data_IF_569716860357
#
_entry.id   IF_569716860357
#
_cell.length_a   1.000
_cell.length_b   1.000
_cell.length_c   1.000
_cell.angle_alpha   90.00
_cell.angle_beta   90.00
_cell.angle_gamma   90.00
#
_symmetry.space_group_name_H-M   'P 1'
#
loop_
_entity.id
_entity.type
_entity.pdbx_description
1 polymer ?
#
# COMPACT_ATOMS: atom_id res chain seq x y z
N UNK A 1 0.04 -18.55 -23.39
CA UNK A 1 0.67 -18.41 -22.44
C UNK A 1 0.54 -17.67 -21.76
N UNK A 2 0.05 -17.46 -20.51
CA UNK A 2 -0.34 -15.97 -19.57
C UNK A 2 0.74 -16.25 -18.93
N UNK A 3 1.86 -15.47 -18.89
CA UNK A 3 2.64 -15.15 -18.15
C UNK A 3 2.82 -14.30 -17.36
N UNK A 4 2.64 -14.00 -15.78
CA UNK A 4 2.65 -12.70 -15.10
C UNK A 4 3.31 -11.67 -15.56
N UNK A 5 4.38 -11.95 -16.76
CA UNK A 5 5.27 -10.60 -16.93
C UNK A 5 4.05 -10.11 -18.05
N UNK A 6 2.84 -10.29 -18.53
CA UNK A 6 1.44 -9.76 -18.98
C UNK A 6 1.31 -8.60 -18.24
N UNK A 7 1.25 -8.74 -16.65
CA UNK A 7 0.58 -7.69 -15.63
C UNK A 7 1.87 -6.69 -16.04
N UNK A 8 3.05 -6.68 -16.41
CA UNK A 8 3.89 -5.59 -16.67
C UNK A 8 4.04 -5.04 -18.10
N UNK A 9 3.50 -5.64 -19.10
CA UNK A 9 3.36 -5.32 -20.34
C UNK A 9 2.62 -4.43 -20.74
N UNK A 10 3.01 -3.03 -21.67
CA UNK A 10 2.35 -1.80 -21.74
C UNK A 10 0.78 -1.60 -22.48
N UNK A 11 0.13 -2.98 -22.22
CA UNK A 11 -1.30 -3.06 -23.38
C UNK A 11 -2.44 -2.78 -21.96
N UNK A 12 -1.43 -2.83 -20.54
CA UNK A 12 -2.94 -2.27 -19.46
C UNK A 12 -2.16 -1.46 -18.72
N UNK A 13 -2.21 -0.73 -19.89
CA UNK A 13 -2.01 1.21 -19.47
C UNK A 13 -1.28 1.22 -18.51
N UNK A 14 -1.28 2.86 -18.11
CA UNK A 14 0.33 2.77 -16.92
C UNK A 14 -0.55 3.41 -15.54
N UNK A 15 0.08 2.54 -14.24
CA UNK A 15 -0.03 2.61 -13.29
C UNK A 15 0.38 3.87 -12.50
N UNK A 16 -0.40 5.06 -13.33
CA UNK A 16 -0.34 6.45 -13.02
C UNK A 16 -0.13 6.74 -11.25
N UNK A 17 -1.41 6.21 -10.75
CA UNK A 17 -1.20 6.33 -9.15
C UNK A 17 0.00 5.60 -8.51
N UNK A 18 0.13 5.01 -9.31
CA UNK A 18 1.74 3.65 -8.45
C UNK A 18 2.79 4.75 -8.92
N UNK A 19 2.94 5.50 -9.78
CA UNK A 19 4.27 6.29 -10.37
C UNK A 19 4.26 7.50 -9.15
N UNK A 20 3.24 7.80 -9.07
CA UNK A 20 2.81 9.19 -8.16
C UNK A 20 3.24 8.91 -7.05
N UNK A 21 3.03 8.00 -6.38
CA UNK A 21 2.85 7.94 -5.08
C UNK A 21 4.48 7.12 -4.52
N UNK A 22 5.50 6.71 -5.67
CA UNK A 22 6.36 6.55 -5.82
C UNK A 22 7.16 7.72 -5.53
N UNK A 23 7.14 8.43 -6.91
CA UNK A 23 7.77 9.67 -7.11
C UNK A 23 7.50 10.65 -6.26
N UNK A 24 6.61 10.85 -5.28
CA UNK A 24 6.62 11.58 -4.27
C UNK A 24 7.72 10.80 -2.84
N UNK A 25 7.48 9.50 -2.80
CA UNK A 25 8.64 9.34 -2.23
C UNK A 25 9.96 9.74 -2.20
N UNK A 26 10.17 9.55 -3.08
CA UNK A 26 11.94 9.72 -3.66
C UNK A 26 11.99 11.58 -3.76
N UNK A 27 10.52 12.14 -4.30
CA UNK A 27 11.23 13.40 -4.21
C UNK A 27 10.88 13.97 -2.75
N UNK A 28 10.30 13.45 -2.03
CA UNK A 28 10.27 14.15 -0.51
C UNK A 28 11.32 13.23 0.08
N UNK A 29 12.15 12.02 0.12
CA UNK A 29 12.86 11.29 0.48
C UNK A 29 14.40 12.23 0.43
N UNK A 30 14.69 12.49 -1.13
CA UNK A 30 15.79 12.60 -1.88
C UNK A 30 16.65 14.15 -0.62
N UNK A 31 16.00 15.14 -0.69
CA UNK A 31 16.77 16.34 -0.19
C UNK A 31 17.00 15.77 1.19
N UNK A 32 16.89 14.62 1.75
CA UNK A 32 17.61 14.55 3.66
C UNK A 32 18.92 13.53 2.57
N UNK A 33 19.17 13.12 1.73
CA UNK A 33 20.16 12.78 1.53
C UNK A 33 21.75 13.53 1.43
N UNK A 34 20.97 14.63 1.10
CA UNK A 34 22.34 16.39 1.31
C UNK A 34 22.18 16.57 2.67
N UNK A 35 20.65 17.33 3.09
CA UNK A 35 20.81 17.97 5.01
C UNK A 35 19.74 16.69 5.52
N UNK A 36 20.35 16.41 6.83
CA UNK A 36 19.47 15.74 7.65
C UNK A 36 18.47 16.87 8.33
N UNK A 37 18.52 17.85 8.28
CA UNK A 37 17.94 19.24 9.05
C UNK A 37 16.05 19.02 7.85
N UNK A 38 16.40 18.73 6.78
CA UNK A 38 15.07 18.31 6.11
C UNK A 38 14.16 17.43 6.54
N UNK A 39 15.01 16.68 7.40
CA UNK A 39 13.76 15.74 8.38
C UNK A 39 12.52 16.08 9.37
N UNK A 40 13.61 16.87 10.10
CA UNK A 40 13.07 17.64 11.11
C UNK A 40 12.10 18.85 10.37
N UNK A 41 12.38 19.53 9.21
CA UNK A 41 11.10 20.22 8.21
C UNK A 41 10.40 19.49 7.75
N UNK A 42 9.78 18.11 7.77
CA UNK A 42 8.82 17.20 7.18
C UNK A 42 8.17 17.04 8.52
N UNK A 43 8.62 17.52 9.39
CA UNK A 43 8.13 17.09 10.60
C UNK A 43 8.21 15.16 10.89
N UNK A 44 9.49 14.70 10.70
CA UNK A 44 9.97 13.23 10.68
C UNK A 44 10.77 13.36 12.46
N UNK A 45 10.66 12.68 13.08
CA UNK A 45 11.50 12.47 14.39
C UNK A 45 11.30 13.65 15.17
N UNK A 46 10.12 14.16 15.35
CA UNK A 46 9.60 15.10 16.62
C UNK A 46 8.75 14.55 17.06
N UNK A 47 9.55 13.69 18.45
CA UNK A 47 9.24 13.27 19.26
C UNK A 47 9.39 14.39 20.73
N UNK A 48 8.59 16.00 20.58
CA UNK A 48 8.79 16.99 21.09
C UNK A 48 7.71 17.21 22.17
N UNK A 49 8.30 16.49 23.33
CA UNK A 49 7.56 16.85 24.22
C UNK A 49 6.23 17.60 24.49
N UNK A 50 6.38 18.88 23.84
CA UNK A 50 5.29 19.62 23.83
C UNK A 50 4.32 20.00 22.88
N UNK A 51 4.73 19.48 21.56
CA UNK A 51 4.32 19.56 20.32
C UNK A 51 4.54 20.30 19.81
N UNK A 52 4.98 21.07 20.10
CA UNK A 52 4.99 22.90 19.87
C UNK A 52 4.61 23.60 18.36
N UNK A 53 6.02 22.59 17.83
CA UNK A 53 6.13 22.24 15.96
C UNK A 53 5.19 21.70 15.24
N UNK A 54 4.79 20.66 16.06
CA UNK A 54 4.00 19.78 14.57
C UNK A 54 2.56 20.07 14.27
N UNK A 55 2.72 20.38 12.80
CA UNK A 55 1.47 20.99 11.63
C UNK A 55 0.74 19.93 11.40
N UNK A 56 -0.42 19.82 11.26
CA UNK A 56 -1.11 18.72 10.67
C UNK A 56 -0.68 18.41 9.25
N UNK A 57 0.40 19.03 8.54
CA UNK A 57 0.53 18.83 7.35
C UNK A 57 1.91 17.47 7.49
N UNK A 58 2.36 17.73 8.77
CA UNK A 58 3.24 16.62 8.99
C UNK A 58 3.37 15.36 8.92
N UNK A 59 1.77 15.28 9.39
CA UNK A 59 1.23 14.12 9.53
C UNK A 59 0.70 13.80 8.08
N UNK A 60 0.34 14.39 7.20
CA UNK A 60 0.86 13.79 5.58
C UNK A 60 1.73 13.54 4.95
N UNK A 61 2.24 14.47 5.08
CA UNK A 61 3.79 14.36 4.58
C UNK A 61 4.78 13.12 4.97
N UNK A 62 4.89 12.67 6.10
CA UNK A 62 5.56 11.62 7.03
C UNK A 62 5.07 10.55 6.19
N UNK A 63 3.90 9.81 5.41
CA UNK A 63 3.46 9.24 4.65
C UNK A 63 4.80 8.56 3.39
N UNK A 64 5.04 9.91 2.77
CA UNK A 64 6.09 10.01 1.80
C UNK A 64 7.50 9.90 2.25
N UNK A 65 8.03 10.18 3.13
CA UNK A 65 9.32 10.04 3.86
C UNK A 65 9.21 9.11 4.34
N UNK A 66 11.03 8.84 3.93
CA UNK A 66 12.01 7.51 4.52
C UNK A 66 13.10 7.84 5.20
N UNK A 67 13.56 7.40 6.43
CA UNK A 67 14.04 7.86 7.19
C UNK A 67 14.44 7.56 8.68
N UNK A 68 15.41 7.54 9.48
CA UNK A 68 15.32 7.14 11.04
C UNK A 68 15.07 6.01 11.27
N UNK A 69 15.73 4.76 11.46
CA UNK A 69 15.47 3.79 11.44
C UNK A 69 16.81 2.57 11.30
N UNK A 70 16.16 1.52 11.73
CA UNK A 70 16.46 0.01 10.48
C UNK A 70 15.29 -0.23 10.00
N UNK A 71 15.04 -0.85 8.51
CA UNK A 71 16.29 -0.24 7.87
C UNK A 71 16.16 0.96 7.40
N UNK A 72 18.16 1.64 7.26
CA UNK A 72 18.59 2.39 7.03
C UNK A 72 17.55 3.21 5.71
N UNK A 73 17.46 4.19 5.77
CA UNK A 73 16.80 5.50 4.39
C UNK A 73 16.61 4.88 3.57
N UNK A 74 18.15 4.61 2.34
CA UNK A 74 18.16 4.00 1.29
C UNK A 74 16.91 2.51 1.22
N UNK A 75 17.55 1.53 2.29
CA UNK A 75 17.19 0.57 1.98
C UNK A 75 15.30 0.43 2.67
N UNK A 76 14.97 1.42 3.27
CA UNK A 76 13.67 1.65 3.47
C UNK A 76 13.17 2.26 2.73
N UNK A 77 13.52 3.06 1.66
CA UNK A 77 12.80 3.70 0.73
C UNK A 77 12.73 2.46 -0.29
N UNK A 78 14.08 1.94 -0.93
CA UNK A 78 13.88 0.93 -2.00
C UNK A 78 13.09 -0.69 -1.46
N UNK A 79 12.91 -0.19 -0.32
CA UNK A 79 11.77 -1.80 -0.01
C UNK A 79 10.44 -1.78 -0.26
N UNK A 80 10.38 -0.08 0.12
CA UNK A 80 9.13 0.25 -0.18
C UNK A 80 8.08 0.31 -1.33
N UNK A 81 9.43 1.21 -2.21
CA UNK A 81 8.95 1.34 -3.78
C UNK A 81 9.14 -0.06 -4.31
N UNK A 82 9.80 -1.13 -4.44
CA UNK A 82 9.79 -2.28 -4.77
C UNK A 82 8.29 -2.61 -4.56
N UNK A 83 7.71 -3.02 -3.19
CA UNK A 83 6.75 -3.02 -3.06
C UNK A 83 6.01 -2.53 -3.95
N UNK A 84 5.88 -1.15 -4.46
CA UNK A 84 4.76 0.05 -4.20
C UNK A 84 4.65 -0.33 -5.76
N UNK A 85 6.01 -0.03 -6.50
CA UNK A 85 5.93 -0.57 -7.96
C UNK A 85 5.61 -2.04 -8.42
N UNK A 86 5.63 -3.01 -8.02
CA UNK A 86 5.47 -4.48 -8.23
C UNK A 86 3.85 -4.49 -7.74
N UNK A 87 3.32 -5.17 -6.28
CA UNK A 87 2.23 -5.57 -6.21
C UNK A 87 1.22 -3.83 -6.22
N UNK A 88 1.86 -2.63 -5.95
CA UNK A 88 0.57 -1.78 -6.50
C UNK A 88 0.40 -1.61 -8.30
N UNK A 89 1.15 -1.78 -9.10
CA UNK A 89 1.36 -1.81 -10.21
C UNK A 89 0.49 -2.88 -10.62
N UNK A 90 0.30 -3.98 -10.52
CA UNK A 90 -0.07 -5.45 -10.55
C UNK A 90 -1.76 -5.06 -10.42
N UNK A 91 -2.01 -4.25 -8.96
CA UNK A 91 -3.08 -4.39 -8.64
C UNK A 91 -4.01 -2.89 -9.46
N UNK A 92 -3.45 -2.09 -9.24
CA UNK A 92 -3.86 -0.72 -10.55
C UNK A 92 -4.27 -1.41 -11.46
N UNK A 93 -3.54 -2.08 -12.51
CA UNK A 93 -3.48 -2.54 -14.03
C UNK A 93 -4.67 -3.73 -13.61
N UNK A 94 -4.74 -4.35 -13.25
CA UNK A 94 -6.16 -5.27 -12.57
C UNK A 94 -6.90 -4.35 -12.92
N UNK A 95 -6.93 -3.82 -11.69
CA UNK A 95 -8.62 -3.10 -11.05
C UNK A 95 -9.00 -1.77 -11.87
N UNK A 96 -7.84 -1.37 -12.09
CA UNK A 96 -8.07 0.50 -12.75
C UNK A 96 -7.69 1.11 -11.29
N UNK A 97 -7.11 2.73 -11.91
CA UNK A 97 -6.85 3.59 -11.26
C UNK A 97 -7.70 4.09 -9.85
N UNK A 98 -8.85 4.05 -10.51
CA UNK A 98 -9.91 4.65 -9.17
C UNK A 98 -10.06 3.39 -8.03
N UNK A 99 -10.51 2.37 -8.16
CA UNK A 99 -10.38 1.15 -7.16
C UNK A 99 -8.99 1.58 -6.47
N UNK A 100 -7.71 1.33 -7.45
CA UNK A 100 -6.35 1.54 -6.43
C UNK A 100 -6.00 3.03 -5.82
N UNK A 101 -6.77 4.03 -6.60
CA UNK A 101 -6.81 4.83 -5.85
C UNK A 101 -7.72 4.77 -4.66
N UNK A 102 -8.70 4.37 -4.37
CA UNK A 102 -9.89 4.48 -3.32
C UNK A 102 -9.01 3.87 -1.93
N UNK A 103 -8.34 2.37 -2.72
CA UNK A 103 -7.75 1.84 -1.74
C UNK A 103 -6.26 2.43 -0.87
N UNK A 104 -5.56 3.10 -1.83
CA UNK A 104 -4.18 4.00 -1.11
C UNK A 104 -4.91 5.06 -0.45
N UNK A 105 -6.25 5.75 -0.76
CA UNK A 105 -6.24 6.82 -0.40
C UNK A 105 -7.46 6.25 1.52
N UNK A 106 -7.97 4.81 1.78
CA UNK A 106 -8.11 4.67 2.80
C UNK A 106 -7.33 4.27 3.60
N UNK A 107 -6.43 3.53 2.93
CA UNK A 107 -5.09 3.29 3.55
C UNK A 107 -4.06 4.68 4.50
N UNK A 108 -4.16 5.80 3.73
CA UNK A 108 -4.07 7.09 4.03
C UNK A 108 -4.61 7.66 5.20
N UNK A 109 -5.65 7.53 5.26
CA UNK A 109 -6.67 8.07 6.02
C UNK A 109 -6.91 7.19 7.61
N UNK A 110 -6.82 5.94 7.34
CA UNK A 110 -6.86 5.21 8.79
C UNK A 110 -5.34 5.22 9.55
N UNK A 111 -4.04 5.17 8.52
CA UNK A 111 -2.66 6.11 9.00
C UNK A 111 -2.91 6.76 9.53
N UNK A 112 -3.03 7.92 8.99
CA UNK A 112 -3.71 9.48 9.15
C UNK A 112 -4.24 9.53 10.81
N UNK A 113 -5.09 9.21 10.98
CA UNK A 113 -6.08 8.51 12.51
C UNK A 113 -5.61 7.87 13.20
N UNK A 114 -4.42 6.95 13.42
CA UNK A 114 -3.60 6.63 13.72
C UNK A 114 -2.51 7.08 14.18
N UNK A 115 -1.98 8.19 13.33
CA UNK A 115 -0.60 8.58 13.95
C UNK A 115 -0.92 10.09 14.67
N UNK A 116 -2.41 10.24 14.31
CA UNK A 116 -3.51 11.50 15.12
C UNK A 116 -3.53 10.99 16.78
N UNK A 117 -4.29 9.66 16.63
CA UNK A 117 -4.84 9.35 17.88
C UNK A 117 -3.57 8.77 18.79
N UNK A 118 -2.93 7.99 18.26
CA UNK A 118 -1.66 6.93 19.16
C UNK A 118 -0.61 7.92 19.25
N UNK A 119 -0.10 9.24 19.09
CA UNK A 119 0.37 10.31 19.22
C UNK A 119 2.14 9.86 18.38
N UNK A 120 2.01 8.60 17.61
CA UNK A 120 3.16 8.14 17.03
C UNK A 120 3.51 8.20 15.62
N UNK A 121 4.01 8.94 15.53
CA UNK A 121 4.74 9.15 14.18
C UNK A 121 5.80 8.16 13.39
N UNK A 122 4.82 7.13 12.15
CA UNK A 122 5.59 6.50 11.97
C UNK A 122 5.43 6.99 10.61
N UNK A 123 6.78 6.73 9.63
CA UNK A 123 6.96 7.50 8.37
C UNK A 123 7.32 6.70 7.38
N UNK A 124 7.11 7.03 5.81
CA UNK A 124 7.08 5.72 4.83
C UNK A 124 5.18 5.22 4.50
N UNK A 125 5.46 4.38 3.51
CA UNK A 125 4.68 4.55 2.79
C UNK A 125 4.17 2.87 3.14
N UNK A 126 5.05 2.64 3.84
CA UNK A 126 4.24 0.67 4.42
C UNK A 126 2.98 0.52 5.06
N UNK A 127 2.91 2.12 5.56
CA UNK A 127 0.91 1.30 6.09
C UNK A 127 0.29 1.78 4.62
N UNK A 128 0.32 1.45 3.76
CA UNK A 128 -0.20 1.59 2.33
C UNK A 128 0.06 -0.13 0.94
N UNK A 129 1.65 -0.42 1.55
CA UNK A 129 2.50 -1.49 1.16
C UNK A 129 1.49 -2.99 1.92
N UNK A 130 1.14 -2.61 2.76
CA UNK A 130 1.02 -3.88 3.96
C UNK A 130 -0.06 -4.23 3.15
N UNK A 131 -1.13 -3.22 2.91
CA UNK A 131 -2.55 -3.39 2.34
C UNK A 131 -2.71 -4.09 1.04
N UNK A 132 -1.28 -4.33 0.25
CA UNK A 132 -1.04 -4.61 -1.02
C UNK A 132 -0.85 -6.80 -0.75
N UNK A 133 -0.06 -6.64 0.48
CA UNK A 133 0.40 -7.84 0.73
C UNK A 133 -0.65 -9.11 0.64
N UNK A 134 -2.52 -8.39 1.00
CA UNK A 134 -3.36 -9.52 1.32
C UNK A 134 -4.14 -10.07 -0.17
N UNK A 135 -3.53 -8.79 -1.00
CA UNK A 135 -3.84 -9.14 -2.74
C UNK A 135 -2.97 -10.29 -3.52
N UNK A 136 -1.78 -10.52 -3.15
CA UNK A 136 -0.49 -11.34 -3.62
C UNK A 136 -0.97 -12.68 -3.70
N UNK A 137 -2.06 -13.53 -2.28
CA UNK A 137 -2.52 -14.75 -2.40
C UNK A 137 -3.46 -14.65 -3.74
N UNK A 138 -3.84 -13.85 -4.17
CA UNK A 138 -4.78 -13.73 -5.46
C UNK A 138 -3.99 -13.51 -6.76
N UNK A 139 -3.13 -12.95 -6.98
CA UNK A 139 -1.82 -13.39 -8.09
C UNK A 139 -1.57 -14.80 -7.83
N UNK A 140 -0.84 -14.90 -6.33
CA UNK A 140 0.03 -16.56 -6.70
C UNK A 140 -0.87 -17.32 -7.06
N UNK A 141 -2.27 -17.57 -6.36
CA UNK A 141 -3.51 -18.61 -7.04
C UNK A 141 -3.93 -18.70 -8.29
N UNK A 142 -3.76 -17.38 -8.72
CA UNK A 142 -4.42 -17.07 -10.25
C UNK A 142 -3.06 -17.87 -11.09
N UNK A 143 -1.59 -17.96 -11.08
CA UNK A 143 -0.54 -17.81 -11.72
C UNK A 143 -0.24 -18.85 -11.66
N UNK A 144 -0.63 -19.71 -10.44
CA UNK A 144 -0.45 -21.61 -9.89
C UNK A 144 -1.71 -21.93 -11.00
N UNK A 145 -2.29 -21.61 -11.02
CA UNK A 145 -3.78 -22.44 -11.86
C UNK A 145 -3.76 -22.36 -13.39
N UNK A 146 -3.09 -21.34 -13.63
CA UNK A 146 -2.84 -21.05 -14.82
C UNK A 146 -1.94 -22.10 -15.60
N UNK A 147 -0.92 -21.73 -14.95
CA UNK A 147 0.52 -22.37 -14.91
C UNK A 147 1.36 -23.73 -14.61
N UNK A 148 0.58 -23.89 -13.59
CA UNK A 148 1.12 -24.97 -12.22
C UNK A 148 2.62 -24.76 -11.88
N UNK A 149 3.37 -25.80 -11.94
CA UNK A 149 4.98 -26.02 -12.14
C UNK A 149 5.52 -24.89 -13.03
N UNK A 150 5.06 -24.39 -14.02
CA UNK A 150 5.48 -23.91 -14.63
C UNK A 150 6.27 -21.91 -14.65
N UNK A 151 4.59 -21.84 -13.27
CA UNK A 151 4.64 -20.45 -12.02
C UNK A 151 6.25 -20.16 -11.91
N UNK A 152 6.64 -21.68 -11.69
CA UNK A 152 8.69 -21.47 -10.94
C UNK A 152 9.10 -21.09 -12.08
N UNK A 153 8.80 -20.91 -13.28
CA UNK A 153 10.15 -20.47 -14.08
C UNK A 153 9.66 -18.74 -14.51
N UNK A 154 8.62 -18.05 -13.92
CA UNK A 154 8.44 -16.63 -14.06
C UNK A 154 8.94 -16.03 -12.83
N UNK A 155 10.14 -15.06 -12.92
CA UNK A 155 10.49 -14.31 -12.77
C UNK A 155 9.69 -13.68 -11.67
N UNK A 156 8.40 -12.99 -12.49
CA UNK A 156 7.30 -12.17 -12.17
C UNK A 156 6.23 -12.66 -10.21
N UNK A 157 6.08 -14.25 -10.89
CA UNK A 157 5.36 -14.86 -9.75
C UNK A 157 6.28 -14.85 -8.96
N UNK A 158 8.07 -15.56 -8.95
CA UNK A 158 8.46 -15.61 -7.56
C UNK A 158 8.88 -14.34 -7.66
N UNK A 159 8.93 -13.37 -7.26
CA UNK A 159 9.01 -11.87 -7.27
C UNK A 159 7.83 -11.57 -6.38
N UNK A 160 6.81 -11.92 -6.83
CA UNK A 160 5.22 -11.28 -5.58
C UNK A 160 5.38 -12.76 -4.76
N UNK A 161 5.77 -14.15 -4.69
CA UNK A 161 5.87 -14.74 -3.59
C UNK A 161 6.95 -14.52 -2.61
N UNK A 162 8.20 -14.05 -3.15
CA UNK A 162 9.29 -13.40 -2.42
C UNK A 162 8.51 -12.38 -1.43
N UNK A 163 8.46 -11.20 -2.14
CA UNK A 163 7.47 -10.16 -1.52
C UNK A 163 6.44 -10.15 -0.34
N UNK A 164 5.34 -11.82 -1.09
CA UNK A 164 4.40 -11.67 0.12
C UNK A 164 5.18 -12.52 1.06
N UNK A 165 6.37 -13.26 0.97
CA UNK A 165 6.95 -13.65 2.20
C UNK A 165 7.35 -12.96 3.04
N UNK A 166 8.18 -12.12 2.43
CA UNK A 166 8.73 -10.95 3.22
C UNK A 166 8.18 -10.20 4.31
N UNK A 167 6.44 -9.71 3.54
CA UNK A 167 5.81 -9.58 4.14
C UNK A 167 5.01 -9.92 5.28
N UNK A 168 4.95 -10.97 4.98
CA UNK A 168 4.55 -12.35 6.31
C UNK A 168 5.52 -11.81 7.57
N UNK A 169 7.09 -12.23 7.06
CA UNK A 169 7.75 -11.94 8.24
C UNK A 169 7.71 -10.69 8.98
N UNK A 170 7.64 -9.31 8.31
CA UNK A 170 7.95 -8.59 8.81
C UNK A 170 6.55 -7.85 9.35
N UNK A 171 5.82 -8.97 9.35
CA UNK A 171 4.37 -8.44 10.25
C UNK A 171 4.61 -8.38 11.62
N UNK A 172 5.66 -8.06 12.07
CA UNK A 172 6.14 -7.51 13.57
C UNK A 172 5.70 -5.95 14.41
N UNK A 173 4.82 -5.72 13.37
CA UNK A 173 4.26 -4.07 14.21
C UNK A 173 2.84 -4.43 13.52
N UNK A 174 2.10 -4.10 15.06
CA UNK A 174 0.83 -3.60 14.69
C UNK A 174 0.18 -2.80 13.84
N UNK A 175 0.87 -1.89 13.55
CA UNK A 175 0.41 -0.97 12.29
C UNK A 175 0.56 -1.68 10.74
N UNK A 176 1.31 -2.29 10.58
CA UNK A 176 1.14 -3.41 9.27
C UNK A 176 -0.14 -4.49 9.73
N UNK A 177 -0.30 -4.97 10.48
CA UNK A 177 -1.36 -5.89 10.73
C UNK A 177 -2.62 -4.80 10.85
N UNK A 178 -3.06 -3.95 10.82
CA UNK A 178 -4.08 -2.40 10.46
C UNK A 178 -3.85 -2.19 9.23
N UNK A 179 -3.13 -2.28 8.80
CA UNK A 179 -3.34 -2.21 6.69
C UNK A 179 -3.72 -3.10 6.26
N UNK A 180 -3.29 -4.63 6.48
CA UNK A 180 -3.77 -5.61 6.27
C UNK A 180 -5.42 -5.49 6.55
N UNK A 181 -5.74 -5.17 7.83
CA UNK A 181 -7.39 -5.57 7.95
C UNK A 181 -7.74 -4.89 6.99
N UNK A 182 -7.25 -3.43 7.16
CA UNK A 182 -7.88 -2.22 5.77
C UNK A 182 -8.04 -3.03 4.26
N UNK A 183 -6.82 -3.46 3.97
CA UNK A 183 -7.01 -4.00 2.71
C UNK A 183 -7.90 -4.53 2.74
N UNK A 184 -7.98 -6.15 3.49
CA UNK A 184 -8.96 -7.01 3.22
C UNK A 184 -10.33 -6.70 2.69
N UNK A 185 -11.44 -5.73 3.00
CA UNK A 185 -12.44 -5.48 2.95
C UNK A 185 -12.40 -5.17 1.50
N UNK A 186 -11.14 -4.79 1.11
CA UNK A 186 -11.06 -4.30 -0.70
C UNK A 186 -11.17 -5.01 -1.26
N UNK A 187 -9.90 -7.06 -0.82
CA UNK A 187 -10.12 -7.55 -1.78
C UNK A 187 -11.42 -8.40 -1.62
N UNK A 188 -12.04 -8.48 -0.80
CA UNK A 188 -12.95 -9.14 -0.60
C UNK A 188 -14.65 -8.83 -1.32
N UNK A 189 -14.12 -7.41 -1.07
CA UNK A 189 -15.66 -6.54 -1.94
C UNK A 189 -15.49 -6.40 -3.60
N UNK A 190 -13.69 -6.64 -4.22
CA UNK A 190 -13.76 -6.63 -5.69
C UNK A 190 -13.09 -7.94 -6.39
N UNK A 191 -13.25 -9.16 -5.19
CA UNK A 191 -13.03 -10.27 -5.27
C UNK A 191 -13.59 -10.88 -6.86
N UNK A 192 -14.46 -10.26 -6.95
CA UNK A 192 -15.34 -10.52 -8.96
C UNK A 192 -14.14 -10.13 -9.86
N UNK A 193 -14.76 -8.68 -9.55
CA UNK A 193 -13.80 -7.53 -10.68
C UNK A 193 -11.98 -7.92 -10.57
N UNK A 194 -11.73 -8.58 -9.59
CA UNK A 194 -10.35 -9.34 -9.71
C UNK A 194 -9.96 -10.43 -10.95
N UNK A 195 -10.84 -11.33 -10.54
CA UNK A 195 -11.25 -12.63 -11.27
C UNK A 195 -11.53 -12.52 -12.44
N UNK A 196 -12.25 -11.96 -12.67
CA UNK A 196 -12.67 -11.50 -14.44
C UNK A 196 -11.68 -10.43 -14.95
N UNK A 197 -11.30 -9.33 -14.67
CA UNK A 197 -10.37 -8.61 -15.42
C UNK A 197 -9.01 -9.63 -14.92
N UNK A 198 -9.07 -10.80 -14.58
CA UNK A 198 -7.65 -11.61 -14.57
C UNK A 198 -7.95 -12.70 -15.75
N UNK A 199 -9.09 -13.04 -16.13
CA UNK A 199 -9.33 -13.95 -16.98
C UNK A 199 -9.40 -13.36 -18.38
N UNK A 200 -9.90 -12.03 -18.28
CA UNK A 200 -10.17 -11.00 -19.30
C UNK A 200 -8.49 -10.45 -19.99
N UNK A 201 -7.90 -10.66 -19.23
CA UNK A 201 -6.52 -10.25 -19.43
C UNK A 201 -5.58 -11.14 -19.94
N UNK A 202 -5.93 -13.21 -19.46
CA UNK A 202 -5.85 -13.90 -20.20
C UNK A 202 -6.01 -14.68 -21.86
N UNK A 203 -7.19 -13.87 -21.85
CA UNK A 203 -7.61 -13.60 -23.16
C UNK A 203 -7.14 -12.41 -24.30
N UNK A 204 -6.45 -11.67 -23.53
CA UNK A 204 -6.34 -10.70 -24.61
C UNK A 204 -7.33 -9.67 -24.30
N UNK A 205 -8.78 -10.06 -23.63
CA UNK A 205 -9.66 -8.97 -23.73
C UNK A 205 -9.57 -7.43 -23.03
N UNK A 206 -10.44 -6.25 -23.16
CA UNK A 206 -10.09 -5.19 -22.26
C UNK A 206 -10.85 -5.55 -21.18
N UNK A 207 -10.13 -4.85 -19.98
CA UNK A 207 -10.39 -4.25 -18.57
C UNK A 207 -11.58 -4.02 -17.84
N UNK A 208 -12.30 -4.65 -17.52
CA UNK A 208 -13.74 -3.57 -16.88
C UNK A 208 -12.69 -2.56 -15.78
N UNK A 209 -12.28 -1.24 -16.10
CA UNK A 209 -12.04 -0.40 -15.31
C UNK A 209 -12.22 0.76 -14.85
N UNK A 210 -13.60 0.80 -15.25
CA UNK A 210 -14.45 1.72 -15.47
C UNK A 210 -15.72 2.49 -15.11
N UNK A 211 -15.95 1.35 -14.10
CA UNK A 211 -17.41 0.98 -13.27
C UNK A 211 -17.35 1.69 -12.03
N UNK A 212 -17.67 2.99 -11.84
CA UNK A 212 -18.18 3.69 -11.46
C UNK A 212 -17.52 4.33 -10.00
N UNK A 213 -17.60 5.49 -10.08
CA UNK A 213 -16.76 6.36 -8.93
C UNK A 213 -18.08 6.25 -7.96
N UNK A 214 -19.10 6.05 -7.77
CA UNK A 214 -20.19 6.72 -6.95
C UNK A 214 -20.28 5.00 -6.23
N UNK A 215 -19.98 4.12 -6.73
CA UNK A 215 -19.88 2.71 -6.16
C UNK A 215 -18.71 2.13 -5.74
N UNK A 216 -17.06 2.85 -6.24
CA UNK A 216 -16.55 2.98 -5.14
C UNK A 216 -16.27 4.32 -4.17
N UNK A 217 -17.23 5.11 -4.39
CA UNK A 217 -17.34 6.06 -3.13
C UNK A 217 -17.94 4.93 -1.93
N UNK A 218 -18.84 4.21 -2.04
CA UNK A 218 -19.69 3.49 -1.36
C UNK A 218 -19.21 2.30 -0.52
N UNK A 219 -17.79 1.77 -1.11
CA UNK A 219 -17.02 0.54 -0.29
C UNK A 219 -15.98 1.25 -0.01
N UNK A 220 -15.49 2.47 -0.66
CA UNK A 220 -13.91 3.07 0.41
C UNK A 220 -14.56 3.68 1.50
N UNK A 221 -15.62 4.60 1.35
CA UNK A 221 -16.19 5.24 2.83
C UNK A 221 -16.63 4.13 3.84
N UNK A 222 -17.21 3.00 4.08
CA UNK A 222 -17.79 2.29 5.17
C UNK A 222 -16.05 1.61 4.80
N UNK A 223 -15.42 0.91 4.82
CA UNK A 223 -14.35 0.94 4.42
C UNK A 223 -13.48 1.59 5.68
N UNK A 224 -12.90 2.52 4.91
CA UNK A 224 -12.13 3.88 6.23
C UNK A 224 -13.23 3.88 6.69
N UNK A 225 -14.41 3.96 7.34
CA UNK A 225 -14.90 4.47 8.33
C UNK A 225 -15.24 3.36 9.37
N UNK A 226 -14.94 1.83 9.15
CA UNK A 226 -15.18 0.65 9.68
C UNK A 226 -13.47 0.74 10.49
N UNK A 227 -12.48 1.13 9.48
CA UNK A 227 -10.95 1.04 10.02
C UNK A 227 -10.58 2.40 11.04
N UNK A 228 -11.55 3.33 10.55
CA UNK A 228 -11.32 4.36 11.91
C UNK A 228 -12.11 3.76 12.79
N UNK A 229 -13.45 3.53 12.97
CA UNK A 229 -13.62 3.21 14.12
C UNK A 229 -13.11 2.04 15.01
N UNK A 230 -12.79 1.01 14.74
CA UNK A 230 -11.82 -0.13 14.78
C UNK A 230 -10.71 0.68 15.74
N UNK A 231 -9.87 1.40 15.07
CA UNK A 231 -8.69 2.26 15.34
C UNK A 231 -8.95 3.05 17.21
N UNK A 232 -10.07 3.81 16.75
CA UNK A 232 -10.43 4.42 17.80
C UNK A 232 -10.91 3.73 19.30
N UNK A 233 -11.76 2.36 18.84
CA UNK A 233 -11.97 1.53 19.86
C UNK A 233 -10.77 1.40 20.21
N UNK A 234 -9.56 0.55 19.73
CA UNK A 234 -8.49 -0.20 20.08
C UNK A 234 -7.70 1.00 20.68
N UNK A 235 -7.64 2.52 20.79
CA UNK A 235 -7.10 3.19 21.01
C UNK A 235 -7.39 3.87 22.39
N UNK A 236 -9.07 3.80 22.64
CA UNK A 236 -9.32 4.12 23.73
C UNK A 236 -9.11 2.78 24.69
N UNK A 237 -8.81 1.96 24.17
CA UNK A 237 -8.73 0.59 24.53
C UNK A 237 -7.43 0.46 25.37
N UNK A 238 -6.66 0.82 24.65
CA UNK A 238 -4.99 0.93 24.89
C UNK A 238 -4.38 2.03 25.88
N UNK A 239 -4.91 3.11 25.48
CA UNK A 239 -5.23 4.65 26.17
C UNK A 239 -5.44 4.11 27.47
N UNK A 240 -6.28 3.40 28.21
CA UNK A 240 -6.40 3.07 29.31
C UNK A 240 -5.83 2.77 30.24
N UNK A 241 -4.64 1.23 29.46
CA UNK A 241 -3.52 0.43 30.09
C UNK A 241 -2.49 1.61 30.23
N UNK A 242 -1.87 2.77 30.65
CA UNK A 242 -1.22 3.52 31.19
C UNK A 242 -0.91 3.53 32.65
#
# INVERSE_FOLDING_TARGET
MTNLRALLRAKLGLPWVTLLFVAGCVATTLPMYFDRGYYLILGVGHEDADNAHIRWWHALVTTFVHGGGFPGTTAHLVINSVFFLVLGSMIERVLGSGRFGALCAACWCVGLALKIGLHRYAHGISNINWAFVVFAPVFIGHGWRTERARAFKDPVFLLVVVLFVLGLIGLVNTWHAIAMLVGMPFVLAWRRVLRDNLRKMDQGEPLDRWQGAARMAAIAFPAALAGFSIVMTLGAVLGKVR
#
